data_IF_815203059287
#
_entry.id   IF_815203059287
#
_cell.length_a   1.000
_cell.length_b   1.000
_cell.length_c   1.000
_cell.angle_alpha   90.00
_cell.angle_beta   90.00
_cell.angle_gamma   90.00
#
_symmetry.space_group_name_H-M   'P 1'
#
loop_
_entity.id
_entity.type
_entity.pdbx_description
1 polymer ?
#
# COMPACT_ATOMS: atom_id res chain seq x y z
N UNK A 1 -18.70 20.90 -10.54
CA UNK A 1 -19.87 20.22 -10.11
C UNK A 1 -19.41 18.58 -9.82
N UNK A 2 -19.97 18.03 -9.63
CA UNK A 2 -20.46 16.74 -9.56
C UNK A 2 -20.90 16.47 -11.22
N UNK A 3 -20.32 15.48 -11.99
CA UNK A 3 -20.28 14.29 -11.62
C UNK A 3 -19.09 13.54 -11.15
N UNK A 4 -17.73 13.69 -11.46
CA UNK A 4 -16.48 13.63 -11.82
C UNK A 4 -15.93 12.40 -10.13
N UNK A 5 -15.96 12.67 -9.06
CA UNK A 5 -16.05 12.30 -8.36
C UNK A 5 -17.07 11.01 -7.35
N UNK A 6 -16.10 9.71 -7.60
CA UNK A 6 -16.80 8.43 -7.54
C UNK A 6 -16.37 8.17 -6.34
N UNK A 7 -15.50 8.42 -5.87
CA UNK A 7 -14.95 7.75 -4.48
C UNK A 7 -15.64 8.06 -3.17
N UNK A 8 -16.16 6.62 -3.08
CA UNK A 8 -17.10 6.16 -1.70
C UNK A 8 -16.50 5.75 -0.55
N UNK A 9 -16.83 6.45 0.30
CA UNK A 9 -16.06 5.73 1.90
C UNK A 9 -17.19 5.47 2.61
N UNK A 10 -16.93 4.38 3.24
CA UNK A 10 -17.83 4.21 4.32
C UNK A 10 -18.14 4.26 5.90
N UNK A 11 -19.03 5.62 5.86
CA UNK A 11 -18.68 6.19 7.35
C UNK A 11 -19.18 5.19 8.21
N UNK A 12 -18.37 5.25 9.14
CA UNK A 12 -18.83 4.43 10.75
C UNK A 12 -20.31 4.94 11.27
N UNK A 13 -20.83 4.24 12.27
CA UNK A 13 -22.11 4.14 12.71
C UNK A 13 -22.16 5.12 13.47
N UNK A 14 -22.79 6.24 13.62
CA UNK A 14 -22.53 7.31 14.65
C UNK A 14 -21.71 8.31 14.11
N UNK A 15 -20.52 8.13 12.99
CA UNK A 15 -19.97 9.40 12.94
C UNK A 15 -20.34 10.52 12.34
N UNK A 16 -19.79 11.71 12.48
CA UNK A 16 -19.99 12.53 11.53
C UNK A 16 -19.04 13.50 10.73
N UNK A 17 -19.23 13.55 9.49
CA UNK A 17 -18.02 14.59 8.74
C UNK A 17 -17.68 16.25 9.08
N UNK A 18 -16.52 16.72 9.37
CA UNK A 18 -15.81 17.51 10.35
C UNK A 18 -15.37 18.49 8.91
N UNK A 19 -15.42 19.91 8.93
CA UNK A 19 -14.88 20.60 8.00
C UNK A 19 -13.24 20.87 7.76
N UNK A 20 -12.85 20.11 8.78
CA UNK A 20 -11.17 20.18 8.82
C UNK A 20 -10.77 18.61 8.08
N UNK A 21 -9.71 18.93 7.22
CA UNK A 21 -9.10 18.22 6.17
C UNK A 21 -8.04 17.63 7.13
N UNK A 22 -7.79 16.04 6.58
CA UNK A 22 -6.52 15.67 6.85
C UNK A 22 -5.09 15.92 6.38
N UNK A 23 -4.33 16.17 7.23
CA UNK A 23 -2.92 16.99 6.93
C UNK A 23 -2.37 15.91 5.92
N UNK A 24 -2.36 14.75 5.76
CA UNK A 24 -1.80 14.01 5.47
C UNK A 24 -2.21 13.38 3.91
N UNK A 25 -3.60 13.66 3.75
CA UNK A 25 -4.01 12.90 2.40
C UNK A 25 -5.27 14.21 1.78
N UNK A 26 -5.44 15.14 2.32
CA UNK A 26 -6.12 16.21 2.14
C UNK A 26 -7.82 15.94 2.12
N UNK A 27 -7.93 14.42 2.61
CA UNK A 27 -9.86 14.59 3.14
C UNK A 27 -10.57 14.60 4.14
N UNK A 28 -11.37 14.64 4.02
CA UNK A 28 -12.50 15.38 5.11
C UNK A 28 -11.86 14.19 6.45
N UNK A 29 -11.81 15.25 7.89
CA UNK A 29 -11.73 14.37 8.87
C UNK A 29 -13.04 14.03 9.66
N UNK A 30 -13.31 12.88 10.18
CA UNK A 30 -14.49 12.28 10.69
C UNK A 30 -14.49 12.37 12.19
N UNK A 31 -15.48 12.61 13.06
CA UNK A 31 -15.66 12.29 14.21
C UNK A 31 -16.63 10.80 14.63
N UNK A 32 -16.01 10.23 15.40
CA UNK A 32 -16.74 8.92 15.86
C UNK A 32 -16.82 8.46 17.30
N UNK A 33 -17.39 7.34 17.95
CA UNK A 33 -17.58 6.79 18.88
C UNK A 33 -17.52 7.95 20.71
N UNK A 34 -17.45 6.72 21.02
CA UNK A 34 -17.65 7.43 22.85
C UNK A 34 -16.35 6.96 24.12
N UNK A 35 -15.29 7.60 24.13
CA UNK A 35 -15.06 8.90 23.70
C UNK A 35 -15.17 9.40 22.59
N UNK A 36 -15.45 10.60 21.87
CA UNK A 36 -15.39 10.97 20.36
C UNK A 36 -14.02 10.77 19.97
N UNK A 37 -13.41 10.16 19.26
CA UNK A 37 -11.99 9.99 18.40
C UNK A 37 -12.22 10.85 17.01
N UNK A 38 -11.19 11.16 16.62
CA UNK A 38 -10.97 12.67 15.82
C UNK A 38 -9.83 11.47 14.57
N UNK A 39 -10.67 10.99 13.36
CA UNK A 39 -10.00 10.34 12.42
C UNK A 39 -9.87 10.75 10.98
N UNK A 40 -9.48 10.34 9.69
CA UNK A 40 -9.70 10.73 8.38
C UNK A 40 -10.33 9.62 7.79
N UNK A 41 -11.57 10.21 7.17
CA UNK A 41 -12.72 9.58 6.47
C UNK A 41 -12.20 8.63 6.07
N UNK A 42 -10.96 8.20 5.50
CA UNK A 42 -10.19 6.90 4.90
C UNK A 42 -9.44 6.56 5.82
N UNK A 43 -10.00 5.00 6.18
CA UNK A 43 -9.57 3.81 7.41
C UNK A 43 -7.98 3.64 6.70
N UNK A 44 -7.37 3.88 5.65
CA UNK A 44 -6.27 3.69 5.46
C UNK A 44 -5.56 5.04 5.29
N UNK A 45 -5.89 5.95 5.28
CA UNK A 45 -5.67 7.44 5.52
C UNK A 45 -3.97 7.13 6.33
N UNK A 46 -2.55 7.60 6.34
CA UNK A 46 -1.77 7.43 7.65
C UNK A 46 -0.65 5.75 7.14
N UNK A 47 -1.62 5.12 6.61
CA UNK A 47 -0.73 3.81 6.13
C UNK A 47 -0.29 3.63 5.14
N UNK A 48 1.34 4.13 5.20
CA UNK A 48 1.69 4.19 4.03
C UNK A 48 1.91 2.77 3.44
N UNK A 49 0.98 2.55 1.93
CA UNK A 49 0.78 1.13 1.58
C UNK A 49 2.39 0.46 1.58
N UNK A 50 2.95 -0.44 2.37
CA UNK A 50 4.24 -1.35 2.19
C UNK A 50 4.35 -1.74 1.01
N UNK A 51 4.09 -1.27 -0.02
CA UNK A 51 4.30 -1.64 -1.42
C UNK A 51 5.02 -1.19 -2.28
N UNK A 52 6.42 -0.51 -1.80
CA UNK A 52 7.37 -0.25 -2.23
C UNK A 52 8.18 -1.72 -2.46
N UNK A 53 7.47 -2.41 -3.33
CA UNK A 53 8.22 -3.57 -3.36
C UNK A 53 9.31 -3.55 -4.35
N UNK A 54 10.57 -3.19 -3.50
CA UNK A 54 11.62 -2.57 -4.26
C UNK A 54 12.23 -3.39 -5.73
N UNK A 55 12.20 -3.09 -6.54
CA UNK A 55 12.11 -3.66 -8.01
C UNK A 55 14.04 -3.93 -8.17
N UNK A 56 14.80 -4.92 -8.06
CA UNK A 56 15.91 -4.97 -8.31
C UNK A 56 16.58 -5.54 -9.63
N UNK A 57 15.73 -5.87 -10.25
CA UNK A 57 16.19 -5.93 -11.33
C UNK A 57 15.01 -6.77 -12.45
N UNK A 58 15.40 -7.72 -13.66
CA UNK A 58 14.40 -8.47 -14.27
C UNK A 58 14.49 -9.71 -14.11
N UNK A 59 13.37 -10.80 -13.98
CA UNK A 59 14.03 -12.62 -13.52
C UNK A 59 14.56 -12.70 -15.22
N UNK A 60 15.56 -13.60 -15.55
CA UNK A 60 15.81 -14.11 -16.43
C UNK A 60 15.35 -14.86 -17.04
N UNK A 61 14.12 -15.76 -16.12
CA UNK A 61 13.71 -17.12 -16.77
C UNK A 61 12.43 -16.12 -17.50
N UNK A 62 11.72 -15.36 -16.86
CA UNK A 62 10.45 -15.03 -17.50
C UNK A 62 10.13 -13.20 -17.79
N UNK A 63 11.14 -12.43 -17.37
CA UNK A 63 10.97 -11.29 -17.90
C UNK A 63 10.27 -10.40 -17.00
N UNK A 64 10.03 -11.07 -16.11
CA UNK A 64 9.16 -10.24 -14.78
C UNK A 64 10.24 -9.51 -13.78
N UNK A 65 9.74 -8.55 -13.41
CA UNK A 65 10.23 -7.78 -12.13
C UNK A 65 10.53 -8.49 -11.01
N UNK A 66 11.87 -8.70 -10.35
CA UNK A 66 12.59 -9.05 -9.70
C UNK A 66 12.18 -8.05 -8.61
N UNK A 67 11.62 -8.89 -7.22
CA UNK A 67 11.43 -7.83 -6.23
C UNK A 67 12.26 -8.18 -4.64
N UNK A 68 12.84 -7.39 -3.85
CA UNK A 68 12.86 -7.77 -2.56
C UNK A 68 12.23 -7.68 -1.66
N UNK A 69 12.22 -8.79 -1.32
CA UNK A 69 11.22 -9.62 0.02
C UNK A 69 11.66 -9.78 1.06
N UNK A 70 11.22 -9.20 3.21
CA UNK A 70 11.68 -9.52 3.71
C UNK A 70 11.02 -10.68 4.51
N UNK A 71 11.67 -11.94 4.45
CA UNK A 71 11.47 -13.12 5.14
C UNK A 71 11.89 -13.32 6.65
N UNK A 72 11.40 -14.33 7.21
CA UNK A 72 12.09 -14.90 8.23
C UNK A 72 13.37 -14.99 8.51
N UNK A 73 14.22 -15.43 8.03
CA UNK A 73 15.48 -15.53 7.80
C UNK A 73 16.73 -14.82 6.91
N UNK A 74 16.15 -13.39 6.34
CA UNK A 74 16.47 -12.08 6.37
C UNK A 74 15.79 -11.86 4.62
N UNK A 75 16.65 -11.18 4.25
CA UNK A 75 15.67 -10.27 3.03
C UNK A 75 16.39 -11.04 1.50
N UNK A 76 15.73 -11.34 0.40
CA UNK A 76 15.84 -12.11 -0.31
C UNK A 76 15.05 -11.67 -1.44
N UNK A 77 15.47 -11.74 -3.03
CA UNK A 77 14.94 -11.18 -4.56
C UNK A 77 13.65 -12.54 -4.84
N UNK A 78 13.07 -12.32 -4.91
CA UNK A 78 11.78 -13.24 -5.62
C UNK A 78 11.11 -12.34 -6.80
N UNK A 79 10.67 -13.36 -7.69
CA UNK A 79 10.24 -12.96 -9.02
C UNK A 79 8.76 -12.38 -8.61
N UNK A 80 8.35 -11.72 -9.28
CA UNK A 80 6.58 -10.95 -9.35
C UNK A 80 5.65 -11.95 -9.90
N UNK A 81 6.07 -12.31 -11.16
CA UNK A 81 5.31 -13.65 -11.30
C UNK A 81 5.33 -15.17 -10.83
N UNK A 82 5.16 -14.98 -9.34
CA UNK A 82 5.01 -16.03 -8.37
C UNK A 82 3.63 -16.28 -8.70
N UNK A 83 3.20 -18.12 -9.07
CA UNK A 83 3.91 -19.03 -8.76
C UNK A 83 4.23 -19.81 -10.60
N UNK A 84 4.31 -19.21 -10.82
CA UNK A 84 4.44 -18.97 -12.37
C UNK A 84 5.92 -19.11 -12.69
N UNK A 85 6.67 -18.26 -12.16
CA UNK A 85 7.81 -18.64 -11.80
C UNK A 85 8.36 -18.53 -10.65
N UNK A 86 9.13 -19.07 -10.17
CA UNK A 86 9.63 -19.54 -8.84
C UNK A 86 11.04 -19.58 -8.43
N UNK A 87 11.66 -18.21 -9.58
CA UNK A 87 13.07 -17.53 -9.81
C UNK A 87 13.12 -17.11 -8.29
N UNK A 88 14.36 -17.39 -7.46
CA UNK A 88 15.10 -16.55 -6.38
C UNK A 88 16.06 -16.60 -5.74
N UNK A 89 16.72 -15.57 -6.01
CA UNK A 89 18.25 -15.21 -5.69
C UNK A 89 18.18 -14.34 -4.39
N UNK A 90 20.23 -14.15 -4.12
CA UNK A 90 20.52 -13.68 -2.89
C UNK A 90 19.93 -12.36 -3.04
N UNK A 91 20.02 -11.14 -2.63
CA UNK A 91 19.76 -9.83 -2.36
C UNK A 91 21.18 -9.22 -3.27
N UNK A 92 22.34 -9.54 -3.05
CA UNK A 92 23.43 -9.50 -3.54
C UNK A 92 24.36 -9.89 -4.98
N UNK A 93 23.03 -10.89 -5.49
CA UNK A 93 23.34 -11.63 -6.95
C UNK A 93 22.32 -11.29 -7.46
N UNK A 94 21.51 -10.23 -7.90
CA UNK A 94 20.65 -9.69 -8.88
C UNK A 94 21.42 -9.46 -9.97
N UNK A 95 21.13 -10.16 -10.98
CA UNK A 95 21.34 -9.90 -12.17
C UNK A 95 21.16 -8.27 -12.34
N UNK A 96 22.18 -7.19 -12.68
CA UNK A 96 22.03 -5.97 -13.13
C UNK A 96 21.63 -6.43 -14.18
N UNK A 97 20.17 -6.09 -15.17
CA UNK A 97 19.88 -6.06 -16.39
C UNK A 97 20.11 -4.69 -17.09
#
# INVERSE_FOLDING_TARGET
SYPDCRTVYSLPKGASVLKSLCEKCGLPMISYGRPRQRACLDPKCGKKKSEVEEVVGKCPECGSDLIKRSGRYGEFVGCKGFPRCRFTCSVDEVPEG
#
